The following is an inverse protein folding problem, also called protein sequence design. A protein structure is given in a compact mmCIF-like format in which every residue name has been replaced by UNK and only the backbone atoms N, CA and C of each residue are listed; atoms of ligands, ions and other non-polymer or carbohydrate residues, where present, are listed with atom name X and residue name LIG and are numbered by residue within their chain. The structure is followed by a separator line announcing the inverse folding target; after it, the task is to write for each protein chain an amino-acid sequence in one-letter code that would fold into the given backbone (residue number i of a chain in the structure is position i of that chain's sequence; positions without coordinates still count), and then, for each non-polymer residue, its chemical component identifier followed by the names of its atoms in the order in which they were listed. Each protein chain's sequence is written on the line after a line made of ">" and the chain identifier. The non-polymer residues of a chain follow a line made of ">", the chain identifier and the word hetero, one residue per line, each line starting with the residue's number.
data_IF_409554019197
#
_entry.id   IF_409554019197
#
_cell.length_a   1.000
_cell.length_b   1.000
_cell.length_c   1.000
_cell.angle_alpha   90.00
_cell.angle_beta   90.00
_cell.angle_gamma   90.00
#
_symmetry.space_group_name_H-M   'P 1'
#
loop_
_entity.id
_entity.type
_entity.pdbx_description
1 polymer ?
#
# COMPACT_ATOMS: atom_id res chain seq x y z
N UNK A 1 -15.17 9.57 -10.25
CA UNK A 1 -15.83 8.93 -11.47
C UNK A 1 -14.90 9.98 -12.61
N UNK A 2 -15.43 11.37 -12.61
CA UNK A 2 -14.78 12.35 -13.80
C UNK A 2 -13.31 12.04 -13.87
N UNK A 3 -12.37 11.96 -12.30
CA UNK A 3 -11.13 12.35 -12.82
C UNK A 3 -10.78 10.95 -13.46
N UNK A 4 -11.48 9.75 -13.10
CA UNK A 4 -11.04 8.42 -13.93
C UNK A 4 -11.20 8.24 -15.44
N UNK A 5 -12.21 8.95 -15.58
CA UNK A 5 -12.73 9.39 -16.51
C UNK A 5 -11.73 10.04 -18.02
N UNK A 6 -11.27 11.43 -17.36
CA UNK A 6 -10.26 12.18 -17.64
C UNK A 6 -8.85 11.57 -17.56
N UNK A 7 -8.33 11.15 -16.51
CA UNK A 7 -6.81 10.02 -17.07
C UNK A 7 -7.33 9.09 -18.27
N UNK A 8 -8.36 8.80 -18.42
CA UNK A 8 -8.33 7.34 -19.39
C UNK A 8 -8.54 8.55 -21.34
N UNK A 9 -9.00 9.30 -20.69
CA UNK A 9 -9.59 9.68 -22.08
C UNK A 9 -8.25 10.69 -22.92
N UNK A 10 -7.47 11.19 -21.92
CA UNK A 10 -6.81 12.62 -22.22
C UNK A 10 -5.27 11.81 -22.06
N UNK A 11 -5.07 10.79 -22.07
CA UNK A 11 -3.41 10.37 -21.73
C UNK A 11 -2.95 11.41 -20.58
N UNK A 12 -3.45 12.25 -19.53
CA UNK A 12 -3.00 13.09 -18.74
C UNK A 12 -2.78 11.80 -17.62
N UNK A 13 -1.08 12.63 -17.14
CA UNK A 13 -0.91 12.19 -15.75
C UNK A 13 -1.62 12.43 -14.74
N UNK A 14 -1.29 11.77 -13.68
CA UNK A 14 -2.08 12.29 -12.17
C UNK A 14 -0.81 14.12 -11.95
N UNK A 15 -0.16 14.38 -12.29
CA UNK A 15 0.60 15.51 -11.96
C UNK A 15 -0.17 16.93 -12.67
N UNK A 16 -0.23 16.37 -14.17
CA UNK A 16 -1.24 17.36 -15.20
C UNK A 16 -2.75 18.12 -14.45
N UNK A 17 -2.96 16.63 -13.97
CA UNK A 17 -4.66 16.39 -13.76
C UNK A 17 -4.53 17.33 -12.29
N UNK A 18 -3.57 17.41 -11.64
CA UNK A 18 -3.66 18.14 -9.93
C UNK A 18 -3.15 19.63 -10.14
N UNK A 19 -2.73 19.81 -11.55
CA UNK A 19 -2.36 21.43 -11.50
C UNK A 19 -3.67 21.75 -12.56
N UNK A 20 -4.23 20.90 -13.45
CA UNK A 20 -5.68 21.66 -13.81
C UNK A 20 -7.07 21.90 -13.21
N UNK A 21 -6.76 20.86 -11.74
CA UNK A 21 -8.07 21.46 -11.00
C UNK A 21 -7.44 21.51 -9.90
N UNK A 22 -6.54 21.81 -9.57
CA UNK A 22 -6.16 22.67 -8.52
C UNK A 22 -6.45 21.82 -7.02
N UNK A 23 -6.05 20.78 -7.15
CA UNK A 23 -6.23 19.55 -6.48
C UNK A 23 -4.43 18.57 -6.19
N UNK A 24 -4.44 18.54 -4.86
CA UNK A 24 -3.13 17.65 -4.92
C UNK A 24 -2.92 16.24 -5.58
N UNK A 25 -2.38 15.71 -5.96
CA UNK A 25 -1.93 14.66 -6.47
C UNK A 25 -2.47 13.42 -5.34
N UNK A 26 -2.05 13.48 -4.85
CA UNK A 26 -2.59 12.63 -2.96
C UNK A 26 -4.21 12.51 -3.14
N UNK A 27 -4.54 13.92 -3.26
CA UNK A 27 -6.54 13.79 -3.44
C UNK A 27 -6.79 13.64 -4.64
N UNK A 28 -6.33 13.53 -5.57
CA UNK A 28 -7.08 12.96 -6.98
C UNK A 28 -6.79 11.39 -6.86
N UNK A 29 -5.57 10.94 -6.55
CA UNK A 29 -5.54 9.34 -6.06
C UNK A 29 -6.25 8.60 -5.01
N UNK A 30 -6.19 9.62 -4.07
CA UNK A 30 -7.03 8.74 -2.89
C UNK A 30 -8.97 8.44 -3.25
N UNK A 31 -9.30 10.12 -4.40
CA UNK A 31 -10.53 10.17 -4.62
C UNK A 31 -10.77 8.82 -5.57
N UNK A 32 -9.84 8.88 -6.50
CA UNK A 32 -10.33 7.35 -7.24
C UNK A 32 -10.37 6.27 -7.03
N UNK A 33 -9.18 6.14 -5.86
CA UNK A 33 -9.18 4.42 -4.98
C UNK A 33 -10.47 4.45 -4.33
N UNK A 34 -11.43 5.32 -4.05
CA UNK A 34 -12.40 4.89 -3.48
C UNK A 34 -13.60 3.91 -4.16
N UNK A 35 -13.36 4.55 -5.28
CA UNK A 35 -14.50 3.29 -6.45
C UNK A 35 -14.05 2.36 -6.55
N UNK A 36 -12.60 1.41 -5.72
CA UNK A 36 -12.27 0.21 -5.27
C UNK A 36 -13.77 -0.33 -4.53
N UNK A 37 -14.32 0.49 -3.78
CA UNK A 37 -15.24 -0.05 -2.81
C UNK A 37 -16.51 -0.46 -3.60
N UNK A 38 -17.79 -1.23 -2.83
CA UNK A 38 -19.10 -1.10 -3.18
C UNK A 38 -19.78 -0.53 -3.22
N UNK A 39 -20.90 -0.55 -4.22
CA UNK A 39 -21.41 0.63 -4.51
C UNK A 39 -22.31 1.43 -3.25
N UNK A 40 -22.38 -0.05 -2.36
CA UNK A 40 -23.72 0.92 -1.03
C UNK A 40 -22.78 1.55 0.14
N UNK A 41 -21.21 1.26 -0.18
CA UNK A 41 -20.55 2.16 0.57
C UNK A 41 -20.23 3.36 -0.16
N UNK A 42 -20.27 3.94 -1.17
CA UNK A 42 -20.00 4.62 -2.08
C UNK A 42 -21.19 5.78 -2.02
N UNK A 43 -22.53 4.98 -1.85
CA UNK A 43 -23.82 5.38 -1.39
C UNK A 43 -23.80 6.10 0.05
N UNK A 44 -23.38 5.39 0.86
CA UNK A 44 -23.22 5.69 2.02
C UNK A 44 -21.99 7.19 2.24
N UNK A 45 -21.08 7.54 1.39
CA UNK A 45 -20.39 8.61 0.96
C UNK A 45 -21.29 10.18 0.85
N UNK A 46 -22.06 9.20 0.02
CA UNK A 46 -23.10 10.57 -0.48
C UNK A 46 -24.34 10.94 0.04
N UNK A 47 -24.29 10.16 0.76
CA UNK A 47 -25.56 10.74 1.71
C UNK A 47 -24.81 11.29 2.98
N UNK A 48 -23.65 10.86 3.28
CA UNK A 48 -22.97 12.04 4.14
C UNK A 48 -23.14 10.91 5.94
N UNK A 49 -23.32 9.72 5.41
CA UNK A 49 -23.45 8.89 6.73
C UNK A 49 -21.97 8.06 6.65
N UNK A 50 -21.14 8.23 6.17
CA UNK A 50 -19.95 8.18 6.28
C UNK A 50 -18.69 8.87 5.64
N UNK A 51 -17.39 9.44 6.50
CA UNK A 51 -16.58 10.43 6.28
C UNK A 51 -15.90 9.72 4.67
N UNK A 52 -15.20 10.94 3.73
CA UNK A 52 -14.16 10.23 3.05
C UNK A 52 -12.73 9.53 3.85
N UNK A 53 -12.44 10.03 4.69
CA UNK A 53 -11.76 9.01 5.94
C UNK A 53 -11.59 8.05 6.19
N UNK A 54 -12.97 7.54 6.80
CA UNK A 54 -13.50 5.87 6.52
C UNK A 54 -13.16 5.65 5.57
N UNK A 55 -14.04 5.71 4.42
CA UNK A 55 -13.73 4.97 3.15
C UNK A 55 -12.75 4.83 2.44
N UNK A 56 -11.59 5.18 3.04
CA UNK A 56 -10.18 5.60 2.47
C UNK A 56 -9.56 4.42 3.31
N UNK A 57 -9.92 4.08 4.42
CA UNK A 57 -9.35 3.08 5.76
C UNK A 57 -10.07 1.84 5.08
N UNK A 58 -11.08 1.88 4.43
CA UNK A 58 -12.16 0.46 4.35
C UNK A 58 -11.16 0.15 2.95
N UNK A 59 -10.45 0.98 2.39
CA UNK A 59 -10.19 0.29 1.17
C UNK A 59 -9.35 -1.49 1.18
N UNK A 60 -9.59 -2.50 0.35
CA UNK A 60 -8.68 -3.34 0.41
C UNK A 60 -8.85 -3.86 1.64
N UNK A 61 -10.37 -3.77 2.37
CA UNK A 61 -10.83 -4.45 3.42
C UNK A 61 -11.15 -5.88 3.39
N UNK A 62 -10.97 -7.07 3.68
CA UNK A 62 -12.57 -7.91 3.71
C UNK A 62 -13.60 -7.03 4.68
N UNK A 63 -14.92 -7.92 4.49
CA UNK A 63 -16.10 -7.21 4.74
C UNK A 63 -16.15 -5.76 5.35
N UNK A 64 -15.70 -4.57 4.05
CA UNK A 64 -15.36 -3.67 3.71
C UNK A 64 -17.18 -2.85 3.68
N UNK A 65 -18.01 -3.60 3.79
CA UNK A 65 -19.69 -3.32 3.93
C UNK A 65 -20.19 -3.36 5.37
N UNK A 66 -19.53 -4.55 6.20
CA UNK A 66 -20.01 -4.63 7.24
C UNK A 66 -19.38 -3.47 8.67
N UNK A 67 -18.03 -3.72 7.85
CA UNK A 67 -17.24 -2.65 8.80
C UNK A 67 -17.96 -0.82 8.79
N UNK A 68 -18.48 -0.52 7.07
CA UNK A 68 -18.90 0.25 6.64
C UNK A 68 -20.39 0.80 7.41
N UNK A 69 -21.44 -0.36 7.53
CA UNK A 69 -22.43 -0.61 8.71
C UNK A 69 -22.05 0.06 10.20
N UNK A 70 -20.99 -0.81 10.58
CA UNK A 70 -20.86 -0.61 12.04
C UNK A 70 -20.24 0.91 12.27
N UNK A 71 -19.57 1.44 11.18
CA UNK A 71 -19.28 2.80 11.77
C UNK A 71 -20.42 4.02 11.74
N UNK A 72 -21.45 3.79 11.09
CA UNK A 72 -22.91 4.26 11.20
C UNK A 72 -23.52 3.78 12.34
N UNK A 73 -23.52 2.68 12.92
CA UNK A 73 -24.39 2.64 13.89
C UNK A 73 -23.59 2.43 15.27
N UNK A 74 -22.24 2.54 15.28
CA UNK A 74 -21.49 2.99 16.68
C UNK A 74 -20.91 4.19 16.49
N UNK A 75 -20.88 5.24 15.25
CA UNK A 75 -20.20 6.19 15.39
C UNK A 75 -18.88 6.13 15.23
N UNK A 76 -18.00 5.31 14.90
CA UNK A 76 -16.38 4.87 14.84
C UNK A 76 -16.27 6.27 14.45
N UNK A 77 -15.06 6.67 15.12
CA UNK A 77 -14.22 7.49 14.44
C UNK A 77 -13.18 7.02 13.46
N UNK A 78 -12.70 7.69 12.56
CA UNK A 78 -11.64 7.07 11.29
C UNK A 78 -10.41 6.35 11.78
N UNK A 79 -9.89 6.77 13.38
CA UNK A 79 -8.63 5.92 13.56
C UNK A 79 -9.06 4.81 14.59
N UNK A 80 -10.53 4.72 15.05
CA UNK A 80 -11.23 3.40 15.49
C UNK A 80 -10.74 2.39 14.23
N UNK A 81 -11.35 2.85 13.06
CA UNK A 81 -11.08 2.53 11.85
C UNK A 81 -9.82 2.01 11.06
N UNK A 82 -9.08 2.61 11.01
CA UNK A 82 -7.28 2.30 11.22
C UNK A 82 -6.96 1.80 12.01
N UNK A 83 -7.17 1.27 12.88
CA UNK A 83 -6.73 0.29 14.34
C UNK A 83 -7.44 -1.15 13.73
N UNK A 84 -8.59 -1.09 13.81
CA UNK A 84 -9.60 -2.46 13.83
C UNK A 84 -8.77 -2.90 11.57
N UNK A 85 -8.27 -2.08 11.02
CA UNK A 85 -7.92 -2.69 9.84
C UNK A 85 -6.55 -2.53 9.25
N UNK A 86 -5.30 -2.21 10.43
CA UNK A 86 -3.98 -2.15 10.56
C UNK A 86 -4.18 -3.66 10.56
N UNK A 87 -4.84 -4.52 11.10
CA UNK A 87 -4.15 -6.25 10.98
C UNK A 87 -4.80 -6.90 9.53
N UNK A 88 -5.63 -6.48 9.27
CA UNK A 88 -5.26 -6.41 7.76
C UNK A 88 -5.06 -6.10 6.29
N UNK A 89 -4.95 -5.16 6.76
CA UNK A 89 -3.28 -4.28 5.63
C UNK A 89 -2.01 -4.88 5.73
N UNK A 90 -1.79 -5.14 6.91
CA UNK A 90 -0.04 -6.09 7.40
C UNK A 90 -0.02 -7.41 7.09
N UNK A 91 -1.44 -8.14 6.98
CA UNK A 91 -1.31 -9.15 6.77
C UNK A 91 -1.41 -9.37 5.16
N UNK A 92 -1.83 -8.33 4.31
CA UNK A 92 -1.59 -8.15 2.73
C UNK A 92 -0.47 -8.21 2.66
N UNK A 93 -0.07 -7.56 2.93
CA UNK A 93 1.84 -6.70 3.14
C UNK A 93 2.51 -8.09 3.25
N UNK A 94 2.11 -8.98 3.76
CA UNK A 94 2.67 -10.59 3.91
C UNK A 94 2.04 -11.22 3.13
N UNK A 95 0.77 -11.41 2.61
CA UNK A 95 0.59 -12.32 1.19
C UNK A 95 0.99 -11.53 -0.18
N UNK A 96 1.41 -10.59 -0.39
CA UNK A 96 2.80 -10.88 -1.62
C UNK A 96 3.57 -12.15 -1.20
N UNK A 97 3.00 -13.08 -1.45
CA UNK A 97 4.16 -14.47 -1.67
C UNK A 97 5.11 -13.97 -2.65
N UNK A 98 6.18 -14.57 -1.97
CA UNK A 98 7.68 -13.28 -2.42
C UNK A 98 7.57 -14.68 -3.88
N UNK A 99 7.87 -14.15 -4.79
CA UNK A 99 8.23 -14.95 -6.21
C UNK A 99 9.02 -16.10 -5.93
N UNK A 100 8.80 -17.59 -5.50
CA UNK A 100 9.67 -18.81 -5.23
C UNK A 100 11.24 -18.63 -6.11
N UNK A 101 11.81 -17.61 -6.94
CA UNK A 101 12.56 -17.53 -7.37
C UNK A 101 13.71 -16.03 -6.42
N UNK A 102 12.90 -15.53 -6.04
CA UNK A 102 13.16 -15.01 -4.91
C UNK A 102 13.84 -15.11 -3.40
N UNK A 103 12.85 -16.19 -3.28
CA UNK A 103 12.88 -16.89 -1.75
C UNK A 103 14.16 -17.53 -1.80
N UNK A 104 14.57 -18.69 -2.89
CA UNK A 104 15.42 -19.22 -3.05
C UNK A 104 16.80 -18.23 -3.45
N UNK A 105 16.87 -17.10 -4.10
CA UNK A 105 18.02 -16.12 -4.00
C UNK A 105 18.51 -15.59 -2.49
N UNK A 106 17.35 -15.04 -2.10
CA UNK A 106 17.38 -14.61 -0.39
C UNK A 106 18.10 -15.75 0.11
N UNK A 107 17.62 -17.11 0.29
CA UNK A 107 18.29 -18.15 0.93
C UNK A 107 20.30 -18.27 0.45
N UNK A 108 20.34 -18.24 -0.83
CA UNK A 108 21.58 -18.02 -1.22
C UNK A 108 22.50 -17.65 -0.72
N UNK A 109 22.04 -15.89 -1.34
CA UNK A 109 22.31 -14.93 -0.72
C UNK A 109 22.72 -15.08 0.85
N UNK A 110 22.02 -15.05 1.24
CA UNK A 110 21.85 -15.14 3.55
C UNK A 110 23.33 -16.64 3.98
N UNK A 111 23.10 -17.36 2.59
CA UNK A 111 24.04 -18.73 3.41
C UNK A 111 25.27 -17.89 2.78
N UNK A 112 25.64 -17.59 1.70
CA UNK A 112 26.95 -16.95 1.14
C UNK A 112 27.32 -15.91 1.92
N UNK A 113 26.60 -14.94 2.71
CA UNK A 113 27.21 -13.56 3.02
C UNK A 113 27.45 -14.07 4.76
N UNK A 114 26.32 -14.95 5.51
CA UNK A 114 26.39 -15.38 6.39
C UNK A 114 25.23 -14.28 7.01
N UNK A 115 24.61 -13.47 6.60
CA UNK A 115 23.41 -12.89 7.24
C UNK A 115 22.39 -12.75 6.92
N UNK A 116 21.18 -12.77 7.28
CA UNK A 116 19.76 -12.30 7.07
C UNK A 116 19.79 -11.60 6.11
N UNK A 117 19.33 -11.68 4.51
CA UNK A 117 19.11 -10.68 3.35
C UNK A 117 17.44 -11.34 3.26
N UNK A 118 16.94 -9.82 2.63
CA UNK A 118 15.46 -9.61 2.52
C UNK A 118 16.17 -9.04 0.92
N UNK A 119 14.89 -9.69 0.13
CA UNK A 119 15.47 -9.18 -1.75
C UNK A 119 13.75 -8.22 -1.81
N UNK A 120 13.73 -7.22 -2.40
CA UNK A 120 12.67 -6.98 -2.37
C UNK A 120 12.28 -6.23 -4.10
N UNK A 121 11.10 -7.32 -4.77
CA UNK A 121 11.39 -6.68 -6.25
C UNK A 121 10.01 -6.01 -6.31
N UNK A 122 9.81 -4.89 -7.05
CA UNK A 122 8.70 -4.07 -7.70
C UNK A 122 8.17 -4.77 -8.97
N UNK A 123 7.35 -5.80 -9.23
CA UNK A 123 6.66 -6.00 -10.66
C UNK A 123 6.17 -5.36 -11.55
N UNK A 124 6.10 -4.21 -10.73
CA UNK A 124 5.80 -2.97 -12.18
C UNK A 124 6.84 -2.57 -12.65
N UNK A 125 8.11 -2.29 -12.19
CA UNK A 125 8.70 -1.39 -12.60
C UNK A 125 10.21 -2.36 -12.32
N UNK A 126 11.54 -2.76 -12.97
CA UNK A 126 12.62 -3.56 -13.24
C UNK A 126 13.53 -3.02 -11.82
N UNK A 127 12.97 -2.09 -11.03
CA UNK A 127 13.87 -2.06 -9.55
C UNK A 127 13.19 -2.71 -8.44
N UNK A 128 14.18 -3.09 -8.07
CA UNK A 128 14.35 -3.72 -6.28
C UNK A 128 14.93 -2.70 -5.05
N UNK A 129 15.06 -3.21 -4.33
CA UNK A 129 15.96 -3.20 -3.13
C UNK A 129 16.16 -4.78 -2.27
N UNK A 130 17.84 -4.73 -1.86
CA UNK A 130 18.24 -5.53 -0.94
C UNK A 130 18.60 -4.99 0.25
N UNK A 131 17.84 -5.78 1.34
CA UNK A 131 18.51 -5.66 2.82
C UNK A 131 19.20 -6.31 3.28
N UNK A 132 20.16 -6.01 3.92
CA UNK A 132 21.11 -6.98 4.44
C UNK A 132 20.68 -6.52 6.41
N UNK A 133 20.33 -7.52 6.88
CA UNK A 133 20.26 -7.33 8.41
C UNK A 133 21.65 -7.58 9.38
N UNK A 134 22.20 -7.24 9.87
CA UNK A 134 23.36 -7.12 10.78
C UNK A 134 23.21 -6.73 12.26
N UNK A 135 23.32 -7.32 13.42
CA UNK A 135 23.06 -7.45 14.55
C UNK A 135 24.43 -6.96 14.99
N UNK A 136 25.95 -6.74 14.84
CA UNK A 136 27.01 -5.99 15.59
C UNK A 136 27.80 -4.78 14.48
N UNK A 137 28.55 -3.95 14.90
CA UNK A 137 29.56 -2.66 13.87
C UNK A 137 30.11 -3.74 13.12
N UNK A 138 31.22 -5.23 13.95
CA UNK A 138 31.84 -5.74 12.67
C UNK A 138 31.13 -6.63 11.88
N UNK A 139 30.15 -6.96 11.95
CA UNK A 139 29.72 -7.75 10.72
C UNK A 139 29.34 -6.47 9.11
N UNK A 140 28.58 -5.21 9.96
CA UNK A 140 28.45 -4.22 9.19
C UNK A 140 29.73 -3.79 8.91
N UNK A 141 31.33 -4.22 9.27
CA UNK A 141 32.41 -3.71 9.21
C UNK A 141 32.99 -5.08 7.58
N UNK A 142 32.57 -6.27 7.53
CA UNK A 142 32.46 -7.21 7.11
C UNK A 142 32.00 -6.86 5.45
N UNK A 143 30.72 -6.78 5.72
CA UNK A 143 29.81 -6.53 4.40
C UNK A 143 30.82 -5.70 3.92
N UNK A 144 30.92 -4.25 4.44
CA UNK A 144 31.56 -3.31 3.91
C UNK A 144 33.00 -3.97 2.89
N UNK A 145 33.63 -4.35 3.74
CA UNK A 145 34.85 -4.99 2.79
C UNK A 145 34.66 -5.98 1.51
N UNK A 146 33.56 -6.44 1.88
CA UNK A 146 32.87 -7.47 0.92
C UNK A 146 32.30 -6.82 -0.44
N UNK A 147 31.79 -5.92 -0.28
CA UNK A 147 30.93 -4.68 -0.69
C UNK A 147 32.26 -3.90 -1.92
N UNK A 148 33.15 -3.15 -1.41
CA UNK A 148 34.24 -2.67 -1.67
C UNK A 148 35.19 -3.83 -2.85
N UNK A 149 35.28 -4.88 -2.78
CA UNK A 149 36.49 -5.44 -3.72
C UNK A 149 35.55 -5.75 -5.11
#
# INVERSE_FOLDING_TARGET
>A
RAYQTILKSEDINYENLSAVIGKSRSHISNTIRLLELDENILSYIEDGKISMGHARALIGVPNALDLAKEIINKKLSVRDIERKTSKFKKNKSKRNLKDPNIVDLEKELSEKIGLKTSIHFNNHSSSGSITLYYSDLDQLDDIMKKLKR
#
